data_IF_810843278498
#
_entry.id   IF_810843278498
#
_cell.length_a   1.000
_cell.length_b   1.000
_cell.length_c   1.000
_cell.angle_alpha   90.00
_cell.angle_beta   90.00
_cell.angle_gamma   90.00
#
_symmetry.space_group_name_H-M   'P 1'
#
loop_
_entity.id
_entity.type
_entity.pdbx_description
1 polymer ?
#
# COMPACT_ATOMS: atom_id res chain seq x y z
N UNK A 1 -12.26 9.51 24.34
CA UNK A 1 -10.94 8.31 23.99
C UNK A 1 -10.74 8.82 22.42
N UNK A 2 -9.25 9.57 22.69
CA UNK A 2 -8.62 9.61 22.39
C UNK A 2 -7.96 8.84 21.07
N UNK A 3 -7.73 9.36 19.58
CA UNK A 3 -6.76 11.03 19.76
C UNK A 3 -5.29 11.02 19.15
N UNK A 4 -5.33 9.87 18.20
CA UNK A 4 -4.02 9.81 17.39
C UNK A 4 -4.35 9.25 16.09
N UNK A 5 -5.61 9.88 15.08
CA UNK A 5 -5.42 9.90 13.61
C UNK A 5 -4.33 10.41 13.12
N UNK A 6 -3.24 9.72 13.14
CA UNK A 6 -2.24 10.26 12.33
C UNK A 6 -2.13 10.44 10.94
N UNK A 7 -2.44 11.72 10.63
CA UNK A 7 -2.29 12.23 9.65
C UNK A 7 -2.89 11.72 8.50
N UNK A 8 -4.39 12.29 8.21
CA UNK A 8 -5.34 11.97 7.28
C UNK A 8 -5.05 12.87 6.32
N UNK A 9 -3.82 13.51 6.16
CA UNK A 9 -3.92 14.60 4.99
C UNK A 9 -2.07 14.17 4.48
N UNK A 10 -2.83 14.47 3.00
CA UNK A 10 -2.03 14.34 1.70
C UNK A 10 -1.45 13.06 1.14
N UNK A 11 -1.55 12.60 -0.09
CA UNK A 11 -1.22 10.92 -0.30
C UNK A 11 0.66 10.70 -0.24
N UNK A 12 0.30 9.75 0.47
CA UNK A 12 1.38 9.28 0.89
C UNK A 12 1.69 8.27 -0.21
N UNK A 13 2.74 8.21 -0.75
CA UNK A 13 3.39 6.56 -1.79
C UNK A 13 3.99 6.04 -0.86
N UNK A 14 2.75 4.61 -1.37
CA UNK A 14 2.94 3.35 -0.21
C UNK A 14 3.96 2.67 -1.50
N UNK A 15 4.82 2.24 -0.90
CA UNK A 15 5.69 0.74 -1.45
C UNK A 15 4.55 -0.22 -0.96
N UNK A 16 3.82 -1.47 -1.45
CA UNK A 16 3.90 -2.73 -1.50
C UNK A 16 4.40 -3.73 -1.90
N UNK A 17 5.12 -4.23 -0.88
CA UNK A 17 6.10 -5.68 -1.32
C UNK A 17 5.50 -7.23 -1.47
N UNK A 18 4.74 -7.37 -2.60
CA UNK A 18 4.39 -8.82 -3.08
C UNK A 18 5.28 -9.67 -3.79
N UNK A 19 5.06 -10.87 -3.11
CA UNK A 19 6.50 -11.78 -3.39
C UNK A 19 5.35 -13.00 -4.76
N UNK A 20 5.70 -12.56 -5.99
CA UNK A 20 5.18 -13.43 -6.83
C UNK A 20 6.24 -14.79 -6.36
N UNK A 21 4.99 -16.06 -7.20
CA UNK A 21 5.67 -17.27 -7.10
C UNK A 21 7.05 -17.74 -7.46
N UNK A 22 8.00 -16.64 -8.15
CA UNK A 22 9.23 -16.60 -8.66
C UNK A 22 10.29 -16.50 -7.50
N UNK A 23 9.90 -15.81 -6.13
CA UNK A 23 10.43 -15.90 -5.28
C UNK A 23 10.91 -14.41 -5.30
N UNK A 24 10.63 -13.38 -6.50
CA UNK A 24 11.58 -12.49 -6.53
C UNK A 24 10.01 -11.05 -6.03
N UNK A 25 10.23 -10.55 -4.83
CA UNK A 25 9.97 -9.12 -3.93
C UNK A 25 9.42 -8.33 -5.35
N UNK A 26 8.27 -8.37 -5.91
CA UNK A 26 7.52 -7.38 -6.84
C UNK A 26 7.25 -5.75 -5.80
N UNK A 27 7.78 -5.04 -6.24
CA UNK A 27 8.01 -3.63 -5.08
C UNK A 27 6.84 -3.12 -6.28
N UNK A 28 5.78 -1.82 -5.68
CA UNK A 28 5.19 -1.36 -6.70
C UNK A 28 4.59 0.15 -5.62
N UNK A 29 4.67 1.20 -6.33
CA UNK A 29 4.07 2.76 -6.21
C UNK A 29 2.77 2.93 -6.22
N UNK A 30 1.81 3.72 -5.02
CA UNK A 30 0.77 3.36 -5.47
C UNK A 30 0.41 4.42 -4.27
N UNK A 31 -1.08 5.04 -4.87
CA UNK A 31 -1.69 5.84 -4.43
C UNK A 31 -2.51 5.16 -3.32
N UNK A 32 -2.77 5.70 -2.18
CA UNK A 32 -3.30 5.20 -1.24
C UNK A 32 -4.30 5.88 -0.03
N UNK A 33 -5.14 6.10 0.66
CA UNK A 33 -5.72 6.41 1.54
C UNK A 33 -5.78 5.50 2.48
N UNK A 34 -5.61 6.85 4.37
CA UNK A 34 -6.58 5.83 5.20
C UNK A 34 -7.59 6.01 5.07
N UNK A 35 -8.32 5.10 5.56
CA UNK A 35 -9.75 5.46 5.62
C UNK A 35 -9.89 4.28 6.76
N UNK A 36 -11.14 4.31 7.94
CA UNK A 36 -11.73 4.19 9.04
C UNK A 36 -10.50 2.43 9.07
N UNK A 37 -9.32 2.71 9.76
CA UNK A 37 -8.43 1.95 10.69
C UNK A 37 -7.77 1.17 9.60
N UNK A 38 -8.01 1.37 8.02
CA UNK A 38 -7.50 0.67 6.74
C UNK A 38 -6.78 1.37 5.85
N UNK A 39 -5.98 0.84 4.84
CA UNK A 39 -5.45 1.29 4.02
C UNK A 39 -6.01 0.64 2.15
N UNK A 40 -6.62 1.89 1.78
CA UNK A 40 -7.79 1.79 0.83
C UNK A 40 -6.51 2.20 -0.55
N UNK A 41 -6.53 1.27 -1.74
CA UNK A 41 -6.02 1.79 -3.04
C UNK A 41 -7.14 1.06 -4.35
N UNK A 42 -7.18 1.44 -5.47
CA UNK A 42 -7.62 0.91 -6.54
C UNK A 42 -6.13 0.55 -7.44
N UNK A 43 -6.85 -0.44 -8.09
CA UNK A 43 -5.85 -1.84 -9.28
C UNK A 43 -6.76 -1.74 -10.09
N UNK A 44 -6.86 -1.96 -11.54
CA UNK A 44 -6.90 -3.17 -12.34
C UNK A 44 -6.54 -4.81 -11.70
N UNK A 45 -7.81 -5.31 -12.67
CA UNK A 45 -7.91 -6.93 -12.51
C UNK A 45 -6.89 -7.55 -13.13
N UNK A 46 -5.82 -7.51 -14.02
CA UNK A 46 -5.10 -7.32 -14.55
C UNK A 46 -3.52 -7.20 -14.14
N UNK A 47 -3.93 -5.84 -13.30
CA UNK A 47 -2.28 -5.44 -12.69
C UNK A 47 -1.62 -6.71 -12.27
N UNK A 48 -0.08 -6.53 -12.08
CA UNK A 48 0.44 -7.88 -11.08
C UNK A 48 0.18 -7.58 -10.17
N UNK A 49 0.12 -6.53 -9.40
CA UNK A 49 -0.64 -6.89 -7.78
C UNK A 49 -1.29 -7.33 -7.25
N UNK A 50 -2.86 -7.23 -8.36
CA UNK A 50 -3.94 -7.87 -8.31
C UNK A 50 -4.14 -9.26 -8.37
N UNK A 51 -2.99 -9.80 -9.09
CA UNK A 51 -2.72 -11.13 -9.29
C UNK A 51 -1.63 -12.05 -8.28
N UNK A 52 -0.68 -10.83 -7.52
CA UNK A 52 0.16 -11.22 -6.76
C UNK A 52 -1.03 -11.35 -5.41
N UNK A 53 -1.77 -10.58 -5.12
CA UNK A 53 -2.60 -10.30 -4.24
C UNK A 53 -3.63 -11.23 -4.18
N UNK A 54 -3.83 -11.77 -5.02
CA UNK A 54 -5.22 -12.79 -4.63
C UNK A 54 -4.32 -14.18 -5.05
N UNK A 55 -3.44 -14.44 -5.31
CA UNK A 55 -2.42 -15.57 -4.94
C UNK A 55 -1.65 -15.88 -3.04
N UNK A 56 -1.23 -14.60 -2.51
CA UNK A 56 -0.75 -13.77 -1.76
C UNK A 56 -1.15 -12.61 -1.08
N UNK A 57 -1.96 -12.92 -0.09
CA UNK A 57 -2.62 -11.42 0.71
C UNK A 57 -1.48 -11.12 1.88
N UNK A 58 -0.74 -11.55 1.58
CA UNK A 58 0.53 -11.27 2.80
C UNK A 58 1.66 -9.82 1.80
N UNK A 59 1.71 -8.43 2.28
CA UNK A 59 2.48 -7.36 2.16
C UNK A 59 3.30 -6.75 3.12
N UNK A 60 3.93 -6.12 2.78
CA UNK A 60 5.08 -5.37 3.48
C UNK A 60 4.22 -4.13 2.85
N UNK A 61 4.36 -2.92 3.93
CA UNK A 61 3.87 -1.83 3.60
C UNK A 61 4.76 -0.70 4.11
N UNK A 62 5.44 0.06 2.97
CA UNK A 62 6.03 0.67 3.19
C UNK A 62 5.33 2.15 2.66
N UNK A 63 5.03 3.34 3.84
CA UNK A 63 4.78 5.16 3.59
C UNK A 63 5.58 5.66 4.02
N UNK A 64 6.44 6.60 2.69
CA UNK A 64 7.14 7.26 2.84
C UNK A 64 6.36 8.78 3.15
N UNK A 65 7.22 9.31 4.15
CA UNK A 65 6.42 10.99 4.30
C UNK A 65 7.55 11.69 3.79
N UNK A 66 6.86 12.60 2.62
CA UNK A 66 7.77 13.78 1.73
C UNK A 66 7.89 14.72 2.85
N UNK A 67 8.24 15.35 3.94
CA UNK A 67 8.60 16.47 4.22
C UNK A 67 8.45 18.07 3.16
N UNK A 68 7.65 18.58 3.50
CA UNK A 68 7.43 19.90 3.04
C UNK A 68 8.47 20.50 3.74
N UNK A 69 9.25 21.58 3.24
CA UNK A 69 10.20 22.22 3.61
C UNK A 69 9.54 23.53 4.18
#
# INVERSE_FOLDING_TARGET
MGGDEAGAGNSRTVLALNSAADGRPHVTPLVAVWHDGAIHFTATDTAQKTVNLRENAHIILTTVCNPRG
#
